data_IF_677670911302
#
_entry.id   IF_677670911302
#
_cell.length_a   1.000
_cell.length_b   1.000
_cell.length_c   1.000
_cell.angle_alpha   90.00
_cell.angle_beta   90.00
_cell.angle_gamma   90.00
#
_symmetry.space_group_name_H-M   'P 1'
#
loop_
_entity.id
_entity.type
_entity.pdbx_description
1 polymer ?
#
# COMPACT_ATOMS: atom_id res chain seq x y z
N UNK A 1 4.24 -18.45 -5.55
CA UNK A 1 3.21 -18.68 -5.01
C UNK A 1 1.84 -18.46 -5.98
N UNK A 2 0.58 -19.12 -5.22
CA UNK A 2 -0.30 -18.93 -6.00
C UNK A 2 -0.80 -16.85 -7.02
N UNK A 3 -0.93 -16.88 -7.41
CA UNK A 3 -1.40 -15.33 -7.75
C UNK A 3 -2.67 -15.53 -6.91
N UNK A 4 -3.01 -14.83 -5.86
CA UNK A 4 -4.12 -14.55 -5.18
C UNK A 4 -4.67 -13.25 -5.95
N UNK A 5 -5.32 -13.55 -6.85
CA UNK A 5 -6.85 -12.73 -7.53
C UNK A 5 -7.43 -11.52 -6.84
N UNK A 6 -7.28 -10.15 -6.74
CA UNK A 6 -8.02 -9.14 -5.61
C UNK A 6 -8.87 -8.92 -7.14
N UNK A 7 -10.49 -8.59 -5.77
CA UNK A 7 -11.60 -7.92 -6.91
C UNK A 7 -12.62 -7.02 -5.88
N UNK A 8 -12.57 -6.08 -6.22
CA UNK A 8 -13.32 -4.88 -5.87
C UNK A 8 -15.03 -4.97 -6.18
N UNK A 9 -15.34 -5.22 -4.95
CA UNK A 9 -16.85 -5.18 -4.68
C UNK A 9 -17.56 -4.09 -3.87
N UNK A 10 -18.63 -4.19 -4.76
CA UNK A 10 -19.53 -3.18 -3.80
C UNK A 10 -20.08 -4.05 -2.60
N UNK A 11 -20.58 -3.35 -1.48
CA UNK A 11 -21.28 -4.33 -0.44
C UNK A 11 -22.51 -3.69 -0.07
N UNK A 12 -23.40 -4.39 0.80
CA UNK A 12 -24.58 -4.34 0.64
C UNK A 12 -25.09 -2.92 1.42
N UNK A 13 -23.82 -2.26 1.79
CA UNK A 13 -24.24 -1.01 2.96
C UNK A 13 -23.71 0.05 1.75
N UNK A 14 -23.28 0.07 0.40
CA UNK A 14 -23.00 1.19 -0.08
C UNK A 14 -21.04 1.04 -0.30
N UNK A 15 -20.60 0.84 0.43
CA UNK A 15 -18.84 0.46 0.71
C UNK A 15 -18.74 -0.42 -0.23
N UNK A 16 -17.26 -0.16 -0.82
CA UNK A 16 -16.12 -1.14 -1.75
C UNK A 16 -15.07 -1.60 -0.55
N UNK A 17 -15.28 -2.74 -0.83
CA UNK A 17 -14.21 -3.87 -0.81
C UNK A 17 -13.06 -4.64 -1.35
N UNK A 18 -12.16 -4.46 -1.19
CA UNK A 18 -11.18 -5.27 -1.78
C UNK A 18 -11.16 -6.62 -0.70
N UNK A 19 -11.25 -7.37 -1.95
CA UNK A 19 -11.32 -9.24 -1.41
C UNK A 19 -10.45 -10.25 -2.59
N UNK A 20 -10.13 -11.36 -1.56
CA UNK A 20 -9.86 -12.25 -3.00
C UNK A 20 -11.08 -12.91 -3.46
N UNK A 21 -10.71 -13.43 -4.64
CA UNK A 21 -11.72 -13.89 -5.40
C UNK A 21 -11.82 -15.61 -5.32
N UNK A 22 -10.88 -16.05 -4.45
CA UNK A 22 -10.90 -17.81 -4.17
C UNK A 22 -11.51 -17.51 -2.75
N UNK A 23 -11.74 -16.74 -1.84
CA UNK A 23 -11.84 -16.70 0.05
C UNK A 23 -13.16 -15.89 -0.12
N UNK A 24 -14.42 -15.91 0.54
CA UNK A 24 -15.29 -15.19 1.45
C UNK A 24 -14.66 -14.99 2.78
N UNK A 25 -13.73 -14.40 3.00
CA UNK A 25 -13.00 -13.88 4.23
C UNK A 25 -13.43 -12.63 4.67
N UNK A 26 -12.57 -11.99 5.76
CA UNK A 26 -12.28 -10.71 5.69
C UNK A 26 -11.79 -9.53 4.70
N UNK A 27 -12.30 -8.63 4.23
CA UNK A 27 -12.02 -7.90 3.28
C UNK A 27 -10.49 -7.47 3.71
N UNK A 28 -9.38 -7.00 2.81
CA UNK A 28 -8.09 -6.19 3.00
C UNK A 28 -8.62 -4.71 3.24
N UNK A 29 -9.42 -4.42 2.55
CA UNK A 29 -9.44 -2.87 2.82
C UNK A 29 -11.06 -2.85 2.28
N UNK A 30 -11.61 -1.64 3.58
CA UNK A 30 -13.06 -1.36 2.64
C UNK A 30 -12.83 0.06 3.31
N UNK A 31 -13.27 0.65 1.60
CA UNK A 31 -13.49 2.06 1.39
C UNK A 31 -15.07 2.39 2.01
N UNK A 32 -14.88 3.44 2.35
CA UNK A 32 -16.32 4.42 2.84
C UNK A 32 -16.42 5.63 2.48
N UNK A 33 -17.35 6.15 1.28
CA UNK A 33 -17.64 7.08 0.89
C UNK A 33 -18.53 8.15 1.82
N UNK A 34 -18.68 9.43 1.92
CA UNK A 34 -20.09 10.29 2.74
C UNK A 34 -20.56 10.28 1.86
N UNK A 35 -22.35 10.00 2.46
CA UNK A 35 -23.22 10.43 1.55
C UNK A 35 -22.70 12.09 0.41
N UNK A 36 -22.41 12.66 1.38
CA UNK A 36 -21.95 14.07 0.19
C UNK A 36 -21.00 13.46 -0.96
N UNK A 37 -19.70 12.61 -0.67
CA UNK A 37 -18.86 12.44 -1.45
C UNK A 37 -19.55 11.70 -2.53
N UNK A 38 -20.36 10.77 -2.37
CA UNK A 38 -21.18 9.68 -3.15
C UNK A 38 -22.18 10.49 -4.29
N UNK A 39 -23.03 11.57 -3.52
CA UNK A 39 -23.47 12.42 -4.15
C UNK A 39 -22.80 13.48 -5.28
N UNK A 40 -21.29 14.02 -5.05
CA UNK A 40 -21.02 14.32 -5.92
C UNK A 40 -19.96 13.64 -7.19
N UNK A 41 -19.78 11.88 -6.73
CA UNK A 41 -18.85 11.13 -7.25
C UNK A 41 -19.58 9.99 -8.39
N UNK A 42 -21.52 10.38 -7.75
CA UNK A 42 -22.26 9.41 -8.28
C UNK A 42 -21.91 8.01 -8.52
N UNK A 43 -21.89 7.62 -10.15
CA UNK A 43 -21.57 6.73 -10.81
C UNK A 43 -20.05 6.55 -10.64
N UNK A 44 -19.44 7.60 -10.59
CA UNK A 44 -18.24 7.45 -10.66
C UNK A 44 -16.71 6.66 -9.25
N UNK A 45 -17.78 6.44 -8.35
CA UNK A 45 -17.45 6.49 -7.18
C UNK A 45 -16.57 4.78 -7.21
N UNK A 46 -17.16 4.04 -7.90
CA UNK A 46 -16.40 2.90 -8.27
C UNK A 46 -14.66 2.71 -9.01
N UNK A 47 -14.96 3.55 -9.94
CA UNK A 47 -13.72 3.67 -10.95
C UNK A 47 -12.66 4.83 -10.09
N UNK A 48 -13.35 5.92 -8.73
CA UNK A 48 -12.12 6.25 -7.90
C UNK A 48 -11.81 5.22 -6.85
N UNK A 49 -13.01 4.62 -6.38
CA UNK A 49 -12.55 3.22 -5.42
C UNK A 49 -11.21 2.78 -5.80
N UNK A 50 -11.19 2.64 -6.97
CA UNK A 50 -10.10 1.33 -8.21
C UNK A 50 -8.88 2.41 -7.89
N UNK A 51 -8.94 3.61 -8.49
CA UNK A 51 -7.59 4.33 -8.57
C UNK A 51 -6.92 4.40 -6.98
N UNK A 52 -8.09 4.74 -6.45
CA UNK A 52 -7.64 4.56 -4.82
C UNK A 52 -6.96 3.60 -4.29
N UNK A 53 -6.99 2.79 -4.77
CA UNK A 53 -6.66 1.32 -4.24
C UNK A 53 -5.27 0.87 -5.53
N UNK A 54 -5.31 1.30 -6.69
CA UNK A 54 -4.02 1.25 -7.44
C UNK A 54 -2.65 2.20 -6.85
N UNK A 55 -2.80 3.43 -6.86
CA UNK A 55 -2.22 3.98 -6.20
C UNK A 55 -1.81 3.91 -4.35
N UNK A 56 -2.94 3.28 -3.93
CA UNK A 56 -2.10 2.51 -2.80
C UNK A 56 -1.25 1.59 -2.75
N UNK A 57 -0.95 0.59 -3.88
CA UNK A 57 -0.10 -0.54 -4.26
C UNK A 57 1.02 0.34 -4.71
N UNK A 58 0.60 0.92 -5.30
CA UNK A 58 2.16 1.65 -5.81
C UNK A 58 3.09 2.70 -4.69
N UNK A 59 2.11 2.92 -3.98
CA UNK A 59 2.79 3.92 -2.40
C UNK A 59 3.11 2.60 -1.70
N UNK A 60 3.07 1.44 -1.54
CA UNK A 60 3.54 0.24 -0.72
C UNK A 60 4.79 -0.28 -1.18
N UNK A 61 4.19 -0.09 -2.91
CA UNK A 61 6.16 -0.45 -3.56
C UNK A 61 7.42 0.53 -3.27
N UNK A 62 6.85 1.83 -3.38
CA UNK A 62 7.42 2.76 -3.40
C UNK A 62 8.19 2.56 -1.77
N UNK A 63 7.36 2.66 -0.87
CA UNK A 63 7.78 2.54 0.51
C UNK A 63 8.60 1.12 0.88
N UNK A 64 8.18 0.34 0.32
CA UNK A 64 9.20 -1.06 0.54
C UNK A 64 10.71 -1.17 -0.22
N UNK A 65 10.80 0.36 -1.71
CA UNK A 65 12.00 0.30 -1.89
C UNK A 65 12.98 1.31 -0.73
N UNK A 66 12.33 2.24 -0.29
CA UNK A 66 13.00 3.46 0.70
C UNK A 66 13.65 3.15 1.77
N UNK A 67 12.79 1.30 1.85
CA UNK A 67 13.30 0.53 3.59
C UNK A 67 14.81 0.42 3.20
N UNK A 68 15.07 -0.05 2.26
CA UNK A 68 16.23 -0.94 1.69
C UNK A 68 17.65 0.24 1.44
N UNK A 69 17.02 1.38 1.20
CA UNK A 69 18.04 2.01 0.73
C UNK A 69 18.66 2.40 2.57
N UNK A 70 18.01 2.87 3.42
CA UNK A 70 18.23 3.02 4.57
C UNK A 70 19.42 2.29 5.44
N UNK A 71 19.49 1.10 5.06
CA UNK A 71 20.55 -0.33 5.71
C UNK A 71 22.28 -0.10 4.74
N UNK A 72 21.84 0.61 3.97
CA UNK A 72 23.63 0.50 2.92
C UNK A 72 24.99 1.39 3.07
N UNK A 73 24.68 2.75 4.37
CA UNK A 73 26.17 3.14 5.04
C UNK A 73 26.21 2.85 5.78
N UNK A 74 26.71 1.70 6.53
CA UNK A 74 27.64 1.30 7.23
C UNK A 74 29.24 0.26 6.94
N UNK A 75 29.64 1.48 5.99
CA UNK A 75 31.21 1.73 5.35
C UNK A 75 31.89 2.18 6.40
N UNK A 76 32.54 0.92 7.28
CA UNK A 76 33.36 0.82 8.39
C UNK A 76 34.28 1.99 7.85
N UNK A 77 34.61 2.97 8.37
CA UNK A 77 35.97 3.48 8.66
C UNK A 77 36.27 3.56 9.84
N UNK A 78 37.45 2.64 10.12
CA UNK A 78 38.51 1.99 10.46
C UNK A 78 39.08 2.92 11.36
N UNK A 79 39.02 3.08 12.63
CA UNK A 79 39.85 4.11 12.87
C UNK A 79 41.29 3.81 13.17
N UNK A 80 41.53 5.22 12.62
CA UNK A 80 43.55 5.31 12.28
C UNK A 80 44.11 4.79 13.44
N UNK A 81 44.67 3.64 13.38
CA UNK A 81 45.54 3.00 14.59
C UNK A 81 46.58 4.56 14.97
N UNK A 82 46.77 4.36 16.70
CA UNK A 82 47.41 5.12 17.13
C UNK A 82 49.45 4.84 16.87
N UNK A 83 49.54 5.84 16.43
CA UNK A 83 51.18 6.45 15.78
C UNK A 83 51.62 7.21 16.85
N UNK A 84 51.91 6.96 17.95
CA UNK A 84 52.90 7.57 18.66
C UNK A 84 53.97 7.24 18.23
N UNK A 85 55.06 7.91 17.64
CA UNK A 85 56.33 7.49 17.70
C UNK A 85 57.18 8.76 17.26
N UNK A 86 58.34 9.16 18.71
CA UNK A 86 59.50 9.73 18.94
C UNK A 86 59.51 11.35 18.66
#
# INVERSE_FOLDING_TARGET
>A
MPSALYEIVRLSDGDYALQRTDEVEEPLVRIRFSEEALGLLGDASLDIARVMIDAGIDAVEALSADFVDEEGDMDSETPPADRVLH
#
